data_IF_313622419945
#
_entry.id   IF_313622419945
#
_cell.length_a   1.000
_cell.length_b   1.000
_cell.length_c   1.000
_cell.angle_alpha   90.00
_cell.angle_beta   90.00
_cell.angle_gamma   90.00
#
_symmetry.space_group_name_H-M   'P 1'
#
loop_
_entity.id
_entity.type
_entity.pdbx_description
1 polymer ?
#
# COMPACT_ATOMS: atom_id res chain seq x y z
N UNK A 1 56.03 -70.57 12.56
CA UNK A 1 55.23 -69.14 13.16
C UNK A 1 54.06 -68.62 12.72
N UNK A 2 53.29 -68.55 13.78
CA UNK A 2 52.11 -68.18 13.75
C UNK A 2 52.44 -66.95 14.01
N UNK A 3 51.58 -65.91 12.88
CA UNK A 3 51.79 -64.29 12.84
C UNK A 3 50.93 -63.90 13.82
N UNK A 4 51.31 -63.46 14.76
CA UNK A 4 50.64 -62.80 16.16
C UNK A 4 49.67 -61.60 15.69
N UNK A 5 48.65 -61.23 15.08
CA UNK A 5 47.86 -60.42 14.84
C UNK A 5 47.29 -59.54 16.26
N UNK A 6 48.19 -58.21 16.38
CA UNK A 6 48.06 -57.20 17.42
C UNK A 6 46.87 -56.47 17.12
N UNK A 7 45.49 -56.58 17.82
CA UNK A 7 44.43 -56.05 17.97
C UNK A 7 44.61 -54.62 18.53
N UNK A 8 45.65 -53.64 18.10
CA UNK A 8 45.19 -52.44 19.03
C UNK A 8 44.81 -51.28 18.86
N UNK A 9 43.66 -51.17 19.80
CA UNK A 9 42.67 -49.55 19.84
C UNK A 9 43.71 -48.59 20.06
N UNK A 10 43.59 -47.49 19.12
CA UNK A 10 44.13 -46.37 19.26
C UNK A 10 43.00 -45.72 20.29
N UNK A 11 42.59 -44.84 21.12
CA UNK A 11 41.79 -43.49 21.21
C UNK A 11 42.59 -42.53 22.00
N UNK A 12 41.96 -41.41 21.07
CA UNK A 12 42.47 -40.57 21.01
C UNK A 12 42.20 -39.44 22.46
N UNK A 13 42.88 -38.58 22.68
CA UNK A 13 43.09 -37.93 23.46
C UNK A 13 41.12 -37.22 23.88
N UNK A 14 39.94 -37.15 24.34
CA UNK A 14 38.85 -36.52 24.46
C UNK A 14 38.49 -35.93 24.95
N UNK A 15 37.17 -34.74 25.06
CA UNK A 15 36.86 -33.94 25.95
C UNK A 15 35.42 -33.24 25.84
N UNK A 16 34.55 -33.19 26.43
CA UNK A 16 33.73 -32.10 25.96
C UNK A 16 34.06 -30.75 25.77
N UNK A 17 33.35 -30.03 24.68
CA UNK A 17 33.88 -28.69 24.49
C UNK A 17 34.24 -27.85 25.40
N UNK A 18 33.07 -27.44 26.62
CA UNK A 18 32.68 -27.11 27.86
C UNK A 18 33.89 -27.66 28.21
N UNK A 19 34.95 -28.50 29.08
CA UNK A 19 36.28 -29.17 29.46
C UNK A 19 37.40 -28.74 28.88
N UNK A 20 37.34 -28.92 27.26
CA UNK A 20 38.39 -28.31 26.67
C UNK A 20 38.49 -26.50 26.92
N UNK A 21 37.36 -25.91 26.84
CA UNK A 21 37.79 -24.51 27.36
C UNK A 21 38.08 -24.41 28.40
N UNK A 22 37.59 -24.82 29.22
CA UNK A 22 37.84 -24.53 30.79
C UNK A 22 39.34 -24.92 31.11
N UNK A 23 39.51 -25.85 30.85
CA UNK A 23 40.92 -26.58 31.25
C UNK A 23 42.26 -25.93 30.49
N UNK A 24 41.69 -25.56 29.11
CA UNK A 24 42.68 -25.01 28.29
C UNK A 24 43.46 -25.46 28.02
N UNK A 25 44.22 -26.52 27.76
CA UNK A 25 45.67 -27.11 28.05
C UNK A 25 46.54 -26.56 26.54
N UNK A 26 47.99 -26.77 26.87
CA UNK A 26 48.92 -27.26 25.99
C UNK A 26 48.87 -28.16 25.17
N UNK A 27 48.82 -28.56 24.37
CA UNK A 27 48.50 -30.13 23.58
C UNK A 27 50.25 -30.14 22.81
N UNK A 28 50.33 -31.40 22.87
CA UNK A 28 51.81 -31.71 22.52
C UNK A 28 51.86 -31.49 20.82
N UNK A 29 53.37 -31.27 20.14
CA UNK A 29 53.17 -31.12 18.73
C UNK A 29 53.04 -32.48 18.38
N UNK A 30 51.80 -32.20 17.13
CA UNK A 30 50.89 -33.83 16.89
C UNK A 30 49.83 -34.32 17.62
N UNK A 31 49.57 -33.92 18.84
CA UNK A 31 48.56 -34.53 19.68
C UNK A 31 47.33 -34.06 19.29
N UNK A 32 46.61 -35.32 19.18
CA UNK A 32 45.38 -35.27 18.66
C UNK A 32 44.16 -34.64 19.26
N UNK A 33 43.54 -34.25 20.13
CA UNK A 33 42.04 -33.60 20.51
C UNK A 33 40.90 -33.48 19.98
N UNK A 34 39.80 -34.33 20.53
CA UNK A 34 38.77 -34.43 19.87
C UNK A 34 37.94 -34.25 20.81
N UNK A 35 36.43 -33.58 20.00
CA UNK A 35 35.31 -32.78 21.12
C UNK A 35 34.36 -33.62 20.48
N UNK A 36 34.19 -33.96 21.86
CA UNK A 36 32.54 -34.65 22.24
C UNK A 36 31.32 -34.29 22.01
N UNK A 37 31.03 -32.53 21.77
CA UNK A 37 29.86 -32.73 21.99
C UNK A 37 30.14 -31.45 21.49
N UNK A 38 28.22 -30.18 21.14
CA UNK A 38 28.23 -29.13 21.09
C UNK A 38 28.26 -29.03 19.37
N UNK A 39 28.72 -27.72 18.75
CA UNK A 39 28.42 -27.79 16.83
C UNK A 39 29.98 -28.20 17.06
N UNK A 40 31.02 -28.77 17.77
CA UNK A 40 32.26 -28.61 17.48
C UNK A 40 32.48 -30.23 17.32
N UNK A 41 31.38 -31.10 17.59
CA UNK A 41 30.64 -32.74 17.98
C UNK A 41 32.06 -33.35 16.61
N UNK A 42 32.63 -34.45 17.34
CA UNK A 42 33.55 -34.83 16.69
C UNK A 42 34.99 -34.60 15.67
N UNK A 43 35.20 -33.20 15.93
CA UNK A 43 35.94 -32.50 15.05
C UNK A 43 37.17 -32.98 16.00
N UNK A 44 38.80 -32.43 15.45
CA UNK A 44 39.89 -32.86 15.97
C UNK A 44 40.64 -31.27 15.62
N UNK A 45 40.84 -30.71 17.09
CA UNK A 45 42.11 -29.72 16.96
C UNK A 45 43.82 -30.83 16.85
N UNK A 46 44.69 -30.32 16.06
CA UNK A 46 45.92 -30.76 16.27
C UNK A 46 47.19 -30.23 17.09
N UNK A 47 47.78 -30.71 18.29
CA UNK A 47 48.65 -29.55 18.93
C UNK A 47 49.85 -28.89 17.98
N UNK A 48 50.21 -27.91 18.28
CA UNK A 48 51.57 -27.43 18.38
C UNK A 48 52.82 -27.23 19.12
N UNK A 49 52.48 -27.80 20.17
CA UNK A 49 53.35 -28.01 21.56
C UNK A 49 53.62 -26.41 22.08
N UNK A 50 53.01 -25.60 21.64
CA UNK A 50 52.97 -24.65 22.36
C UNK A 50 51.79 -23.28 22.43
N UNK A 51 50.82 -23.71 21.75
CA UNK A 51 49.46 -22.77 21.69
C UNK A 51 48.68 -23.64 22.62
N UNK A 52 47.63 -23.01 23.21
CA UNK A 52 46.72 -23.48 24.01
C UNK A 52 45.43 -24.10 23.57
N UNK A 53 44.76 -25.04 23.78
CA UNK A 53 43.77 -25.38 22.98
C UNK A 53 42.87 -24.58 22.60
N UNK A 54 42.47 -23.52 23.31
CA UNK A 54 41.72 -22.61 22.50
C UNK A 54 41.94 -21.89 21.59
N UNK A 55 43.52 -21.49 21.36
CA UNK A 55 44.14 -21.18 20.02
C UNK A 55 44.09 -21.44 19.13
N UNK A 56 44.16 -23.58 18.92
CA UNK A 56 44.17 -24.17 18.03
C UNK A 56 43.17 -24.11 17.25
N UNK A 57 43.09 -23.98 15.41
CA UNK A 57 41.98 -24.59 14.78
C UNK A 57 42.00 -25.83 14.63
N UNK A 58 40.81 -26.22 14.38
CA UNK A 58 39.96 -27.50 14.25
C UNK A 58 40.25 -27.82 12.76
N UNK A 59 40.94 -29.03 12.92
CA UNK A 59 41.30 -29.96 11.82
C UNK A 59 40.27 -30.08 10.65
N UNK A 60 40.46 -29.04 9.36
CA UNK A 60 39.08 -29.58 8.55
C UNK A 60 38.05 -28.25 8.24
N UNK A 61 38.13 -27.19 9.11
CA UNK A 61 37.61 -26.08 9.21
C UNK A 61 35.69 -26.19 9.01
N UNK A 62 34.77 -25.21 8.88
CA UNK A 62 33.70 -24.74 8.05
C UNK A 62 34.32 -25.64 6.84
N UNK A 63 33.29 -26.66 6.32
CA UNK A 63 33.01 -27.25 4.60
C UNK A 63 33.15 -25.93 3.70
N UNK A 64 32.76 -25.00 4.22
CA UNK A 64 32.70 -23.53 3.36
C UNK A 64 34.11 -23.00 2.67
N UNK A 65 35.06 -23.31 4.25
CA UNK A 65 36.15 -22.56 4.15
C UNK A 65 36.74 -23.38 3.17
N UNK A 66 37.48 -24.45 3.04
CA UNK A 66 38.00 -25.50 2.58
C UNK A 66 38.12 -25.45 0.85
N UNK A 67 36.29 -24.92 0.50
CA UNK A 67 36.90 -24.58 -1.36
C UNK A 67 37.30 -23.00 -0.99
N UNK A 68 37.62 -22.14 -0.48
CA UNK A 68 37.75 -20.74 0.07
C UNK A 68 39.10 -20.68 -0.12
N UNK A 69 39.42 -21.58 0.50
CA UNK A 69 41.51 -21.64 0.91
C UNK A 69 42.18 -22.77 0.02
N UNK A 70 41.34 -23.32 -1.54
CA UNK A 70 41.87 -23.90 -2.22
C UNK A 70 42.18 -22.69 -3.55
N UNK A 71 43.56 -22.57 -3.81
CA UNK A 71 43.48 -21.29 -4.60
C UNK A 71 44.00 -21.76 -5.77
N UNK A 72 43.89 -20.81 -6.96
CA UNK A 72 44.72 -22.10 -8.79
C UNK A 72 45.39 -20.22 -8.72
N UNK A 73 46.66 -20.96 -9.51
CA UNK A 73 47.73 -20.12 -9.56
C UNK A 73 47.95 -19.56 -11.28
N UNK A 74 47.11 -20.44 -11.91
CA UNK A 74 46.94 -20.11 -13.30
C UNK A 74 45.31 -20.03 -13.34
N UNK A 75 44.82 -20.22 -15.15
CA UNK A 75 43.92 -20.65 -15.32
C UNK A 75 44.01 -22.14 -16.08
N UNK A 76 42.70 -22.93 -15.51
CA UNK A 76 42.10 -24.07 -15.63
C UNK A 76 41.56 -24.04 -17.30
N UNK A 77 42.58 -25.67 -17.90
CA UNK A 77 42.09 -25.85 -18.97
C UNK A 77 41.48 -26.83 -19.05
N UNK A 78 40.58 -27.33 -19.39
CA UNK A 78 39.57 -28.59 -20.25
C UNK A 78 39.62 -28.77 -21.75
N UNK A 79 39.80 -29.91 -22.51
CA UNK A 79 38.84 -30.47 -23.53
C UNK A 79 37.16 -30.71 -23.47
N UNK A 80 36.64 -30.55 -22.60
CA UNK A 80 34.93 -30.53 -22.71
C UNK A 80 34.25 -29.53 -21.90
N UNK A 81 32.80 -29.11 -22.31
CA UNK A 81 32.23 -27.86 -21.07
C UNK A 81 32.46 -28.37 -19.68
N UNK A 82 32.83 -26.68 -19.23
CA UNK A 82 32.69 -26.72 -17.70
C UNK A 82 31.95 -26.15 -17.11
N UNK A 83 30.15 -26.31 -16.59
CA UNK A 83 29.12 -25.24 -16.53
C UNK A 83 28.84 -24.12 -18.11
N UNK A 84 29.32 -23.11 -17.70
CA UNK A 84 29.22 -21.59 -19.12
C UNK A 84 30.00 -22.05 -19.89
N UNK A 85 30.97 -21.96 -19.38
CA UNK A 85 31.99 -22.41 -20.15
C UNK A 85 32.13 -23.35 -21.61
N UNK A 86 31.59 -23.17 -22.85
CA UNK A 86 32.23 -23.92 -24.08
C UNK A 86 32.96 -23.98 -24.43
N UNK A 87 33.97 -25.22 -25.12
CA UNK A 87 35.25 -25.55 -26.08
C UNK A 87 35.09 -24.45 -27.15
N UNK A 88 36.14 -23.84 -27.27
CA UNK A 88 36.69 -23.01 -28.60
C UNK A 88 37.85 -23.44 -28.89
N UNK A 89 37.76 -23.92 -30.09
CA UNK A 89 38.87 -24.46 -30.67
C UNK A 89 39.63 -25.86 -30.29
N UNK A 90 38.72 -26.59 -29.76
CA UNK A 90 38.73 -27.71 -28.55
C UNK A 90 39.52 -27.79 -27.69
N UNK A 91 39.03 -26.11 -26.96
CA UNK A 91 39.52 -26.16 -25.27
C UNK A 91 38.73 -25.60 -24.68
N UNK A 92 38.55 -25.34 -23.28
CA UNK A 92 37.93 -25.06 -22.34
C UNK A 92 38.72 -24.28 -21.77
N UNK A 93 38.97 -22.89 -22.09
CA UNK A 93 39.84 -22.60 -20.37
C UNK A 93 38.43 -21.23 -19.76
N UNK A 94 39.13 -21.87 -18.25
CA UNK A 94 38.45 -21.11 -17.13
C UNK A 94 38.92 -19.88 -16.18
N UNK A 95 39.08 -19.04 -16.42
CA UNK A 95 39.78 -17.49 -16.14
C UNK A 95 39.82 -17.84 -14.04
N UNK A 96 40.54 -18.76 -13.40
CA UNK A 96 40.26 -19.54 -12.45
C UNK A 96 42.03 -18.77 -11.78
N UNK A 97 43.01 -18.31 -12.56
CA UNK A 97 44.51 -17.16 -11.84
C UNK A 97 43.92 -16.56 -10.99
N UNK A 98 44.51 -17.09 -9.49
CA UNK A 98 44.52 -16.14 -7.68
C UNK A 98 42.69 -15.73 -7.52
N UNK A 99 41.97 -17.21 -7.97
CA UNK A 99 40.51 -17.53 -7.44
C UNK A 99 40.54 -18.15 -7.31
N UNK A 100 40.01 -18.78 -5.96
CA UNK A 100 39.47 -20.02 -4.77
C UNK A 100 38.48 -20.97 -5.82
N UNK A 101 38.67 -22.53 -5.36
CA UNK A 101 38.12 -22.94 -5.78
C UNK A 101 35.80 -22.34 -5.38
N UNK A 102 35.99 -22.27 -4.84
CA UNK A 102 34.77 -21.68 -4.64
C UNK A 102 34.15 -20.33 -5.25
N UNK A 103 35.01 -19.26 -5.77
CA UNK A 103 35.12 -18.53 -6.76
C UNK A 103 34.96 -19.48 -7.95
N UNK A 104 35.47 -20.21 -8.36
CA UNK A 104 35.64 -20.79 -9.86
C UNK A 104 34.20 -21.51 -9.94
N UNK A 105 33.84 -22.05 -8.91
CA UNK A 105 32.58 -22.90 -9.01
C UNK A 105 31.50 -22.03 -9.23
N UNK A 106 31.28 -21.30 -8.24
CA UNK A 106 30.11 -20.23 -8.37
C UNK A 106 30.23 -19.78 -9.69
N UNK A 107 31.13 -18.99 -10.33
CA UNK A 107 31.49 -18.37 -11.83
C UNK A 107 31.31 -19.57 -12.82
N UNK A 108 31.25 -20.56 -12.71
CA UNK A 108 31.21 -21.70 -13.95
C UNK A 108 29.32 -22.15 -13.79
N UNK A 109 29.15 -22.62 -12.68
CA UNK A 109 27.85 -22.67 -12.76
C UNK A 109 26.80 -21.74 -12.33
N UNK A 110 26.64 -20.69 -11.53
CA UNK A 110 25.98 -19.81 -11.82
C UNK A 110 25.50 -19.06 -13.17
N UNK A 111 24.54 -18.82 -13.56
CA UNK A 111 23.63 -17.97 -14.22
C UNK A 111 23.72 -16.51 -13.68
N UNK A 112 23.91 -15.15 -14.62
CA UNK A 112 23.99 -14.20 -13.92
C UNK A 112 22.84 -13.77 -15.29
N UNK A 113 21.88 -13.18 -14.19
CA UNK A 113 20.67 -12.60 -13.97
C UNK A 113 20.67 -11.16 -13.93
N UNK A 114 19.99 -10.73 -14.90
CA UNK A 114 19.92 -9.36 -15.04
C UNK A 114 18.57 -9.12 -13.28
N UNK A 115 18.59 -8.37 -12.99
CA UNK A 115 17.75 -7.56 -11.81
C UNK A 115 16.12 -7.20 -12.24
N UNK A 116 15.39 -7.72 -11.61
CA UNK A 116 14.14 -7.23 -11.93
C UNK A 116 13.99 -5.44 -11.54
N UNK A 117 13.65 -4.58 -12.25
CA UNK A 117 13.57 -3.40 -11.39
C UNK A 117 12.30 -2.80 -11.41
N UNK A 118 11.73 -2.47 -10.36
CA UNK A 118 10.98 -1.91 -9.89
C UNK A 118 11.01 -0.51 -9.52
N UNK A 119 9.57 0.25 -10.74
CA UNK A 119 10.27 1.40 -11.09
C UNK A 119 9.53 2.52 -10.31
N UNK A 120 9.84 4.18 -10.17
CA UNK A 120 9.49 4.53 -9.08
C UNK A 120 8.06 4.84 -8.84
N UNK A 121 7.34 4.97 -8.43
CA UNK A 121 5.68 5.80 -7.92
C UNK A 121 5.51 6.64 -7.27
N UNK A 122 4.07 7.06 -7.26
CA UNK A 122 3.46 7.86 -5.91
C UNK A 122 2.53 7.64 -5.61
N UNK A 123 1.96 7.72 -4.77
CA UNK A 123 0.57 8.18 -4.03
C UNK A 123 -0.19 9.41 -3.80
N UNK A 124 -1.21 9.60 -4.34
CA UNK A 124 -1.82 10.60 -3.82
C UNK A 124 -3.21 10.74 -2.88
N UNK A 125 -3.18 10.88 -1.58
CA UNK A 125 -4.39 11.00 -0.81
C UNK A 125 -5.33 12.45 -0.66
N UNK A 126 -6.31 12.91 -0.93
CA UNK A 126 -6.59 14.00 -0.78
C UNK A 126 -8.13 13.89 0.23
N UNK A 127 -8.37 14.88 1.26
CA UNK A 127 -9.36 14.97 1.81
C UNK A 127 -10.80 15.34 0.86
N UNK A 128 -10.51 15.55 -0.65
CA UNK A 128 -11.44 16.25 -1.16
C UNK A 128 -12.56 15.07 -2.03
N UNK A 129 -11.98 13.81 -1.64
CA UNK A 129 -12.92 12.74 -2.67
C UNK A 129 -13.93 12.27 -1.85
N UNK A 130 -14.70 13.18 -2.21
CA UNK A 130 -15.88 12.71 -1.74
C UNK A 130 -17.42 13.65 -2.16
N UNK A 131 -18.33 13.73 -1.81
CA UNK A 131 -19.86 13.94 -2.07
C UNK A 131 -20.10 15.27 -1.20
N UNK A 132 -20.24 15.89 -1.15
CA UNK A 132 -20.95 17.26 -0.60
C UNK A 132 -22.80 17.75 -0.75
N UNK A 133 -23.12 18.16 -0.51
CA UNK A 133 -24.11 19.31 -0.81
C UNK A 133 -23.69 20.95 -1.55
N UNK A 134 -24.30 21.12 -2.55
CA UNK A 134 -24.08 22.23 -3.40
C UNK A 134 -23.78 23.38 -2.13
N UNK A 135 -23.22 24.15 -2.44
CA UNK A 135 -23.01 25.55 -1.71
C UNK A 135 -21.95 25.28 -0.22
N UNK A 136 -21.73 23.97 -0.29
CA UNK A 136 -20.54 23.17 1.06
C UNK A 136 -19.23 24.22 0.64
N UNK A 137 -19.00 24.99 1.69
CA UNK A 137 -17.27 25.61 1.24
C UNK A 137 -16.12 24.22 1.70
N UNK A 138 -15.39 23.99 1.40
CA UNK A 138 -14.07 23.20 1.64
C UNK A 138 -13.01 23.57 1.25
N UNK A 139 -11.83 23.36 2.12
CA UNK A 139 -10.66 23.77 1.55
C UNK A 139 -9.66 22.67 1.14
N UNK A 140 -9.32 22.05 0.04
CA UNK A 140 -9.12 20.79 0.04
C UNK A 140 -7.96 20.55 0.19
N UNK A 141 -6.77 19.81 0.54
CA UNK A 141 -6.03 19.68 1.70
C UNK A 141 -5.26 18.17 0.79
N UNK A 142 -3.92 17.90 0.57
CA UNK A 142 -3.52 16.87 -0.22
C UNK A 142 -2.41 15.94 0.24
N UNK A 143 -1.99 15.06 0.52
CA UNK A 143 -0.85 14.40 0.75
C UNK A 143 0.18 13.69 -0.08
N UNK A 144 1.14 13.25 -0.61
CA UNK A 144 1.79 12.76 -1.53
C UNK A 144 2.60 11.82 -0.55
N UNK A 145 2.86 10.11 -1.22
CA UNK A 145 4.24 10.03 -0.67
C UNK A 145 4.77 8.87 -1.95
N UNK A 146 6.33 9.67 -2.12
CA UNK A 146 6.67 8.72 -3.25
C UNK A 146 7.59 7.80 -2.67
N UNK A 147 7.75 6.68 -3.92
CA UNK A 147 8.58 5.79 -3.90
C UNK A 147 9.70 5.66 -4.88
N UNK A 148 10.55 5.47 -4.37
CA UNK A 148 11.59 5.72 -5.26
C UNK A 148 12.32 4.22 -6.39
N UNK A 149 11.55 3.24 -5.91
CA UNK A 149 11.40 1.71 -7.22
C UNK A 149 12.62 1.28 -6.05
N UNK A 150 12.79 -0.54 -6.17
CA UNK A 150 13.83 -1.00 -6.12
C UNK A 150 14.64 -1.89 -6.61
N UNK A 151 15.87 -2.17 -6.76
CA UNK A 151 16.28 -3.38 -7.34
C UNK A 151 16.42 -4.66 -7.05
N UNK A 152 16.33 -5.71 -7.81
CA UNK A 152 15.91 -7.31 -7.28
C UNK A 152 17.41 -7.82 -6.42
N UNK A 153 18.60 -6.95 -6.64
CA UNK A 153 20.05 -7.29 -6.62
C UNK A 153 20.84 -5.97 -6.50
N UNK A 154 21.55 -6.75 -5.31
CA UNK A 154 22.33 -5.09 -5.13
C UNK A 154 21.73 -4.07 -4.12
N UNK A 155 22.08 -2.70 -3.65
CA UNK A 155 21.89 -1.86 -3.19
C UNK A 155 20.74 -1.22 -3.98
N UNK A 156 19.62 -0.55 -2.89
CA UNK A 156 18.60 0.40 -3.22
C UNK A 156 18.79 1.43 -4.25
N UNK A 157 17.97 1.90 -5.83
CA UNK A 157 18.75 3.07 -6.22
C UNK A 157 19.20 4.02 -5.24
N UNK A 158 20.15 4.83 -5.16
CA UNK A 158 20.84 6.10 -5.00
C UNK A 158 20.59 6.85 -5.85
N UNK A 159 19.77 8.06 -5.39
CA UNK A 159 19.47 9.27 -6.26
C UNK A 159 17.95 9.61 -6.85
N UNK A 160 17.90 8.25 -6.66
CA UNK A 160 16.07 8.17 -6.88
C UNK A 160 15.29 8.82 -6.28
N UNK A 161 15.42 10.54 -5.87
CA UNK A 161 14.50 11.10 -4.88
C UNK A 161 14.16 12.35 -5.17
N UNK A 162 12.79 12.39 -5.12
CA UNK A 162 11.80 13.92 -5.49
C UNK A 162 12.76 14.77 -5.30
N UNK A 163 12.90 15.44 -6.39
CA UNK A 163 13.41 16.69 -6.64
C UNK A 163 13.13 18.01 -6.63
N UNK A 164 11.54 18.08 -7.31
CA UNK A 164 10.14 18.87 -7.55
C UNK A 164 9.33 18.57 -7.22
N UNK A 165 8.45 18.97 -6.15
CA UNK A 165 6.47 18.65 -6.61
C UNK A 165 6.01 19.89 -7.47
N UNK A 166 5.52 19.32 -7.92
CA UNK A 166 4.38 20.32 -8.55
C UNK A 166 2.59 20.43 -8.30
N UNK A 167 2.04 20.73 -7.61
CA UNK A 167 0.36 20.33 -7.31
C UNK A 167 -0.23 21.80 -7.50
N UNK A 168 -1.19 21.69 -8.52
CA UNK A 168 -2.40 22.54 -9.38
C UNK A 168 -3.65 21.81 -9.22
N UNK A 169 -4.79 22.53 -8.91
CA UNK A 169 -5.88 22.03 -9.10
C UNK A 169 -6.88 22.53 -10.47
N UNK A 170 -7.82 22.02 -10.91
CA UNK A 170 -8.71 22.39 -11.97
C UNK A 170 -10.01 23.54 -11.62
N UNK A 171 -9.49 24.06 -10.90
CA UNK A 171 -10.59 25.27 -10.67
C UNK A 171 -10.12 26.53 -10.23
N UNK A 172 -9.23 26.71 -9.77
CA UNK A 172 -8.26 27.69 -9.19
C UNK A 172 -6.54 27.81 -10.12
N UNK A 173 -5.64 28.16 -10.98
CA UNK A 173 -4.67 28.56 -11.41
C UNK A 173 -3.56 28.32 -10.19
N UNK A 174 -4.02 27.88 -9.22
CA UNK A 174 -3.03 28.02 -7.61
C UNK A 174 -2.16 26.68 -7.89
N UNK A 175 -1.05 26.70 -7.61
CA UNK A 175 0.20 26.07 -7.47
C UNK A 175 0.48 26.05 -5.98
N UNK A 176 1.11 24.32 -5.73
CA UNK A 176 2.16 24.54 -4.63
C UNK A 176 3.70 23.68 -5.12
N UNK A 177 4.24 24.22 -4.62
CA UNK A 177 5.93 22.97 -4.12
C UNK A 177 6.32 22.44 -4.11
N UNK A 178 5.14 21.64 -2.89
CA UNK A 178 5.59 20.84 -1.35
C UNK A 178 4.59 19.24 -2.04
N UNK A 179 5.32 18.40 -1.41
CA UNK A 179 4.42 17.06 -0.74
C UNK A 179 3.09 17.36 -0.22
N UNK A 180 2.30 18.14 0.34
CA UNK A 180 1.84 18.44 1.40
C UNK A 180 1.34 19.51 1.07
N UNK A 181 -0.19 19.90 1.09
CA UNK A 181 -0.43 21.33 0.87
C UNK A 181 -2.07 21.41 0.84
N UNK A 182 -2.64 22.76 1.21
CA UNK A 182 -3.95 22.95 0.90
C UNK A 182 -4.00 24.05 0.04
N UNK A 183 -5.43 23.80 -0.69
CA UNK A 183 -5.74 24.95 -1.54
C UNK A 183 -6.70 25.81 -0.64
N UNK A 184 -6.91 27.05 -1.41
CA UNK A 184 -7.49 27.93 -1.25
C UNK A 184 -8.94 27.51 -1.50
N UNK A 185 -10.02 27.90 -0.62
CA UNK A 185 -11.51 27.93 -0.40
C UNK A 185 -12.32 27.12 -1.60
N UNK A 186 -12.71 26.81 -1.79
CA UNK A 186 -13.68 25.99 -3.19
C UNK A 186 -15.24 25.61 -2.59
N UNK A 187 -15.80 27.05 -3.16
CA UNK A 187 -17.59 26.64 -2.92
C UNK A 187 -18.01 25.29 -3.94
N UNK A 188 -18.27 23.82 -3.28
CA UNK A 188 -19.07 22.98 -4.23
C UNK A 188 -19.81 23.37 -5.19
N UNK A 189 -20.57 23.11 -6.48
CA UNK A 189 -21.04 23.70 -7.18
C UNK A 189 -21.70 22.16 -8.00
N UNK A 190 -23.22 21.92 -8.79
CA UNK A 190 -23.90 21.27 -9.10
C UNK A 190 -22.95 20.54 -10.46
N UNK A 191 -22.64 19.10 -9.75
CA UNK A 191 -22.26 18.39 -10.80
C UNK A 191 -20.55 18.50 -10.42
N UNK A 192 -20.24 19.56 -9.52
CA UNK A 192 -19.08 19.60 -9.73
C UNK A 192 -17.71 18.74 -9.56
N UNK A 193 -16.65 18.85 -10.02
CA UNK A 193 -15.11 17.88 -10.62
C UNK A 193 -14.32 18.79 -10.17
N UNK A 194 -14.33 19.15 -8.48
CA UNK A 194 -12.91 19.52 -8.21
C UNK A 194 -11.69 18.22 -8.29
N UNK A 195 -10.47 18.28 -8.50
CA UNK A 195 -9.21 17.83 -7.74
C UNK A 195 -8.20 18.02 -8.48
N UNK A 196 -7.29 17.56 -7.30
CA UNK A 196 -5.84 17.92 -7.56
C UNK A 196 -5.20 17.50 -8.42
N UNK A 197 -4.38 17.80 -9.63
CA UNK A 197 -3.22 16.67 -9.82
C UNK A 197 -1.57 17.23 -9.24
N UNK A 198 -0.96 16.53 -9.13
CA UNK A 198 0.28 16.57 -8.13
C UNK A 198 1.57 15.53 -9.35
N UNK A 199 2.02 16.34 -10.02
CA UNK A 199 3.52 15.86 -10.39
C UNK A 199 4.42 16.00 -9.80
N UNK A 200 5.54 14.94 -9.65
CA UNK A 200 7.05 14.87 -8.94
C UNK A 200 7.67 14.38 -9.92
N UNK A 201 8.61 15.15 -10.04
CA UNK A 201 10.07 15.09 -10.48
C UNK A 201 11.30 14.40 -9.59
N UNK A 202 11.49 13.35 -10.65
CA UNK A 202 12.94 12.87 -9.34
C UNK A 202 14.48 12.48 -10.31
N UNK A 203 15.73 12.03 -10.05
CA UNK A 203 16.56 12.51 -10.32
C UNK A 203 17.05 10.58 -10.98
N UNK A 204 18.25 10.03 -11.43
CA UNK A 204 18.55 9.28 -11.89
C UNK A 204 19.15 8.24 -10.62
N UNK A 205 18.53 7.65 -11.03
CA UNK A 205 19.22 5.96 -9.74
C UNK A 205 20.85 5.86 -10.07
N UNK A 206 21.16 4.82 -9.18
CA UNK A 206 22.60 3.88 -9.36
C UNK A 206 22.31 3.47 -10.16
N UNK A 207 23.26 2.78 -10.70
CA UNK A 207 23.28 1.26 -12.10
C UNK A 207 22.91 0.41 -10.61
N UNK A 208 21.84 -0.64 -11.27
CA UNK A 208 21.73 -1.59 -10.97
C UNK A 208 22.72 -2.89 -10.75
N UNK A 209 22.55 -4.24 -10.12
CA UNK A 209 23.96 -5.01 -10.14
C UNK A 209 22.94 -6.26 -10.90
N UNK A 210 23.79 -7.04 -11.30
CA UNK A 210 23.49 -8.61 -11.92
C UNK A 210 23.18 -9.27 -10.18
N UNK A 211 22.59 -10.42 -10.43
CA UNK A 211 22.61 -11.45 -9.14
C UNK A 211 24.13 -11.73 -8.81
N UNK A 212 25.12 -11.94 -9.88
CA UNK A 212 26.51 -12.11 -9.62
C UNK A 212 27.30 -10.84 -9.37
N UNK A 213 26.20 -9.85 -9.05
CA UNK A 213 27.53 -8.77 -8.74
C UNK A 213 27.88 -7.74 -9.76
N UNK A 214 27.84 -8.03 -11.30
CA UNK A 214 28.13 -7.39 -12.64
C UNK A 214 27.63 -6.05 -12.32
N UNK A 215 27.89 -5.25 -13.04
CA UNK A 215 26.92 -3.53 -13.41
C UNK A 215 26.19 -4.07 -14.64
N UNK A 216 24.60 -3.46 -14.37
CA UNK A 216 23.45 -3.61 -15.69
C UNK A 216 23.18 -2.11 -15.92
N UNK A 217 23.52 -1.79 -16.56
CA UNK A 217 23.67 0.07 -17.13
C UNK A 217 21.98 -0.03 -17.77
N UNK A 218 21.30 -1.46 -18.30
CA UNK A 218 20.46 -1.10 -19.08
C UNK A 218 18.90 -0.99 -18.11
N UNK A 219 19.55 -1.73 -17.00
CA UNK A 219 18.55 -1.44 -16.05
C UNK A 219 18.28 -0.44 -15.06
N UNK A 220 18.94 0.53 -15.34
CA UNK A 220 19.33 2.07 -14.15
C UNK A 220 17.92 2.66 -14.59
N UNK A 221 17.64 3.46 -13.59
CA UNK A 221 16.30 4.01 -13.12
C UNK A 221 16.72 5.28 -13.85
N UNK A 222 15.88 5.56 -14.89
CA UNK A 222 16.01 7.44 -15.48
C UNK A 222 15.37 8.43 -15.11
N UNK A 223 15.60 9.53 -14.48
CA UNK A 223 15.09 10.46 -14.08
C UNK A 223 14.16 10.87 -14.83
N UNK A 224 12.72 11.20 -14.16
CA UNK A 224 11.42 11.11 -15.15
C UNK A 224 10.47 12.31 -14.33
N UNK A 225 9.60 12.60 -14.45
CA UNK A 225 8.47 13.40 -14.10
C UNK A 225 7.05 11.83 -13.87
N UNK A 226 6.73 11.80 -12.86
CA UNK A 226 5.06 11.15 -12.76
C UNK A 226 4.07 12.42 -12.31
N UNK A 227 3.12 11.89 -12.52
CA UNK A 227 1.88 12.51 -11.78
C UNK A 227 0.82 11.72 -11.75
N UNK A 228 0.04 11.87 -10.73
CA UNK A 228 -1.82 11.40 -9.91
C UNK A 228 -2.36 12.61 -9.57
N UNK A 229 -3.47 12.21 -10.21
CA UNK A 229 -4.41 13.29 -9.94
C UNK A 229 -5.25 12.49 -8.91
N UNK A 230 -6.06 13.82 -7.62
CA UNK A 230 -6.56 12.58 -6.64
C UNK A 230 -8.67 12.35 -7.13
N UNK A 231 -8.83 11.81 -6.15
CA UNK A 231 -10.28 11.68 -6.65
C UNK A 231 -11.15 12.91 -6.49
N UNK A 232 -12.64 13.43 -6.98
CA UNK A 232 -13.05 14.52 -7.16
C UNK A 232 -14.10 14.81 -6.10
N UNK A 233 -13.92 16.04 -5.82
CA UNK A 233 -15.25 16.39 -5.17
C UNK A 233 -16.62 16.53 -6.02
N UNK A 234 -17.53 15.87 -5.35
CA UNK A 234 -19.00 15.67 -6.50
C UNK A 234 -19.87 16.74 -5.66
N UNK A 235 -20.73 17.73 -5.79
CA UNK A 235 -22.12 18.29 -5.37
C UNK A 235 -22.94 17.51 -5.52
N UNK A 236 -24.02 17.21 -4.74
CA UNK A 236 -25.67 17.06 -4.68
C UNK A 236 -26.04 17.97 -4.10
N UNK A 237 -27.25 17.74 -4.46
CA UNK A 237 -28.85 18.30 -4.25
C UNK A 237 -29.12 17.54 -3.09
N UNK A 238 -29.60 17.69 -1.73
CA UNK A 238 -29.75 17.18 -0.36
C UNK A 238 -31.73 17.15 -1.28
N UNK A 239 -32.13 15.87 -0.88
CA UNK A 239 -33.88 16.13 -0.27
C UNK A 239 -34.01 16.13 1.01
N UNK A 240 -35.22 16.96 1.37
CA UNK A 240 -35.62 17.22 2.37
C UNK A 240 -36.89 16.61 2.92
N UNK A 241 -37.03 16.00 4.12
CA UNK A 241 -38.56 15.74 4.09
C UNK A 241 -38.94 15.66 5.95
N UNK A 242 -39.98 15.73 6.31
CA UNK A 242 -40.02 15.48 7.68
C UNK A 242 -41.31 16.36 7.85
N UNK A 243 -41.57 17.10 9.17
CA UNK A 243 -43.18 17.34 9.38
C UNK A 243 -42.67 19.09 10.22
N UNK A 244 -43.96 19.62 9.95
CA UNK A 244 -43.83 20.97 11.39
C UNK A 244 -45.16 21.05 11.75
N UNK A 245 -44.79 21.89 13.33
CA UNK A 245 -45.88 22.04 13.69
C UNK A 245 -47.03 23.30 13.86
N UNK A 246 -46.14 23.73 12.58
CA UNK A 246 -47.15 24.87 11.79
C UNK A 246 -47.39 24.68 10.74
N UNK A 247 -48.83 24.68 10.43
CA UNK A 247 -49.55 24.01 9.03
C UNK A 247 -49.64 25.30 8.25
N UNK A 248 -49.88 26.79 9.04
CA UNK A 248 -50.19 27.78 8.73
C UNK A 248 -49.07 28.66 7.75
N UNK A 249 -47.14 28.14 8.02
CA UNK A 249 -46.75 28.82 7.76
C UNK A 249 -46.22 28.72 6.01
N UNK A 250 -45.47 29.50 5.40
CA UNK A 250 -45.86 29.19 3.88
C UNK A 250 -44.22 28.26 3.60
N UNK A 251 -44.58 27.61 2.48
CA UNK A 251 -43.48 25.98 2.31
C UNK A 251 -42.24 27.32 1.85
N UNK A 252 -41.41 27.59 1.98
CA UNK A 252 -40.46 28.56 1.79
C UNK A 252 -38.65 27.65 1.56
N UNK A 253 -38.27 28.60 1.44
CA UNK A 253 -36.36 27.70 0.98
C UNK A 253 -35.86 26.98 2.29
N UNK A 254 -36.16 28.21 3.59
CA UNK A 254 -35.91 27.88 4.62
C UNK A 254 -36.58 26.80 4.92
N UNK A 255 -38.19 27.06 4.61
CA UNK A 255 -38.89 26.08 5.79
C UNK A 255 -38.37 24.71 5.61
N UNK A 256 -38.05 24.34 3.94
CA UNK A 256 -37.99 22.93 3.37
C UNK A 256 -36.42 22.56 3.75
N UNK A 257 -35.33 23.90 3.98
CA UNK A 257 -34.01 23.65 4.79
C UNK A 257 -33.94 23.03 5.80
N UNK A 258 -35.26 23.67 6.58
CA UNK A 258 -34.68 23.22 8.27
C UNK A 258 -35.86 21.67 8.68
N UNK A 259 -36.11 21.08 7.57
CA UNK A 259 -37.14 20.08 7.76
C UNK A 259 -35.74 18.78 8.63
N UNK A 260 -36.24 18.41 9.57
CA UNK A 260 -35.19 17.08 10.57
C UNK A 260 -35.17 15.82 10.10
N UNK A 261 -35.30 15.33 8.23
CA UNK A 261 -34.71 14.59 7.87
C UNK A 261 -34.29 15.28 6.64
N UNK A 262 -32.89 14.45 5.82
CA UNK A 262 -32.81 15.04 4.82
C UNK A 262 -32.28 13.74 4.12
N UNK A 263 -31.52 13.39 2.90
CA UNK A 263 -30.98 12.52 2.25
C UNK A 263 -29.66 13.19 2.22
N UNK A 264 -28.69 12.44 2.65
CA UNK A 264 -26.87 12.87 2.37
C UNK A 264 -26.31 13.17 1.05
N UNK A 265 -27.13 12.48 0.32
CA UNK A 265 -26.76 12.35 -1.38
C UNK A 265 -28.07 12.45 -1.91
N UNK A 266 -27.69 12.99 -3.43
CA UNK A 266 -29.14 13.23 -4.42
C UNK A 266 -30.00 11.51 -4.60
N UNK A 267 -31.40 11.47 -4.03
CA UNK A 267 -32.24 10.67 -5.04
C UNK A 267 -32.23 10.20 -5.73
N UNK A 268 -32.52 9.56 -6.45
CA UNK A 268 -32.95 8.82 -7.98
C UNK A 268 -34.22 8.31 -7.96
N UNK A 269 -34.45 8.59 -9.34
CA UNK A 269 -35.55 7.52 -9.93
C UNK A 269 -35.83 6.12 -9.60
N UNK A 270 -36.99 6.12 -8.54
CA UNK A 270 -37.98 4.34 -7.83
C UNK A 270 -36.68 4.17 -6.02
N UNK A 271 -36.15 5.37 -6.20
CA UNK A 271 -35.57 4.96 -4.42
C UNK A 271 -37.02 4.81 -3.96
N UNK A 272 -37.35 4.56 -3.18
CA UNK A 272 -38.10 4.80 -1.47
C UNK A 272 -37.47 4.78 -0.30
N UNK A 273 -38.46 5.82 0.37
CA UNK A 273 -37.51 6.47 1.87
C UNK A 273 -38.50 6.35 2.57
N UNK A 274 -38.24 6.56 3.92
CA UNK A 274 -39.13 6.55 4.92
C UNK A 274 -39.51 8.31 5.50
N UNK A 275 -40.62 8.52 5.97
CA UNK A 275 -40.75 10.17 6.39
C UNK A 275 -41.27 9.39 8.17
N UNK A 276 -40.90 10.24 8.68
CA UNK A 276 -40.93 9.72 10.32
C UNK A 276 -41.76 11.06 10.77
N UNK A 277 -43.33 10.82 11.12
CA UNK A 277 -43.91 11.40 11.54
C UNK A 277 -44.19 11.48 13.27
N UNK A 278 -43.79 12.19 14.25
CA UNK A 278 -44.05 12.50 15.40
C UNK A 278 -45.10 12.50 15.98
N UNK A 279 -45.73 12.27 17.14
CA UNK A 279 -46.40 13.18 17.77
C UNK A 279 -46.38 14.85 17.78
N UNK A 280 -47.79 15.28 17.84
CA UNK A 280 -48.11 16.95 17.28
C UNK A 280 -47.43 17.56 16.03
N UNK A 281 -47.69 16.66 14.98
CA UNK A 281 -47.03 17.00 13.76
C UNK A 281 -48.36 17.60 13.17
N UNK A 282 -48.33 18.54 12.24
CA UNK A 282 -49.39 19.28 11.85
C UNK A 282 -49.36 19.41 10.07
N UNK A 283 -48.02 19.20 9.43
CA UNK A 283 -48.02 19.28 8.19
C UNK A 283 -47.14 18.23 8.46
N UNK A 284 -47.09 17.52 7.08
CA UNK A 284 -45.90 16.99 6.42
C UNK A 284 -45.38 17.17 5.24
N UNK A 285 -44.09 17.49 4.80
CA UNK A 285 -43.44 18.17 3.74
C UNK A 285 -42.40 17.28 3.33
N UNK A 286 -42.32 16.89 1.91
CA UNK A 286 -41.04 16.06 1.09
C UNK A 286 -40.96 16.45 0.08
N UNK A 287 -39.60 17.32 0.03
CA UNK A 287 -39.50 18.20 -0.96
C UNK A 287 -37.85 17.85 -1.51
N UNK A 288 -38.18 17.50 -2.87
CA UNK A 288 -36.81 17.20 -3.65
C UNK A 288 -36.65 17.51 -5.20
N UNK A 289 -35.12 17.68 -5.44
CA UNK A 289 -35.17 18.42 -6.91
C UNK A 289 -36.12 18.06 -8.02
N UNK A 290 -36.72 19.04 -8.90
CA UNK A 290 -37.87 18.81 -9.98
C UNK A 290 -37.51 17.90 -11.16
N UNK A 291 -36.10 17.82 -10.95
CA UNK A 291 -35.39 17.15 -12.63
C UNK A 291 -35.76 15.30 -11.80
N UNK A 292 -36.33 15.25 -10.56
CA UNK A 292 -36.66 13.39 -10.28
C UNK A 292 -38.00 13.19 -10.75
N UNK A 293 -38.54 12.37 -11.22
CA UNK A 293 -40.24 12.26 -11.58
C UNK A 293 -40.76 12.66 -10.15
N UNK A 294 -42.13 12.26 -10.44
CA UNK A 294 -43.08 12.50 -9.54
C UNK A 294 -43.00 11.47 -8.71
N UNK A 295 -43.46 11.59 -7.05
CA UNK A 295 -43.89 10.89 -6.75
C UNK A 295 -45.07 9.63 -7.20
N UNK A 296 -44.61 8.32 -7.29
CA UNK A 296 -45.20 7.29 -7.76
C UNK A 296 -46.42 6.87 -6.31
N UNK A 297 -45.64 6.47 -5.07
CA UNK A 297 -46.82 6.14 -4.12
C UNK A 297 -46.00 6.80 -2.70
N UNK A 298 -47.10 6.81 -1.63
CA UNK A 298 -47.26 7.61 -0.17
C UNK A 298 -47.67 6.54 0.25
N UNK A 299 -47.06 5.63 1.10
CA UNK A 299 -47.57 4.47 1.82
C UNK A 299 -47.72 4.86 3.40
N UNK A 300 -48.90 4.52 4.11
CA UNK A 300 -48.87 4.69 5.73
C UNK A 300 -48.29 2.99 5.81
N UNK A 301 -47.41 3.20 6.62
CA UNK A 301 -46.86 2.11 6.51
C UNK A 301 -47.24 1.04 8.17
N UNK A 302 -47.91 2.15 9.14
CA UNK A 302 -48.48 1.97 10.74
C UNK A 302 -50.25 1.57 9.77
N UNK A 303 -50.30 2.30 8.87
CA UNK A 303 -52.06 2.03 8.98
C UNK A 303 -52.28 0.92 7.49
N UNK A 304 -51.94 -0.49 7.34
CA UNK A 304 -51.56 -0.84 6.69
C UNK A 304 -51.01 -1.15 5.32
N UNK A 305 -50.63 -0.13 5.02
CA UNK A 305 -49.67 -0.18 4.21
C UNK A 305 -50.66 0.61 2.59
N UNK A 306 -51.21 1.89 3.47
CA UNK A 306 -52.77 2.07 2.54
C UNK A 306 -51.96 3.18 1.39
N UNK A 307 -52.23 3.56 0.15
CA UNK A 307 -51.76 4.48 -0.48
C UNK A 307 -52.21 5.79 -0.03
N UNK A 308 -52.14 6.47 0.03
CA UNK A 308 -52.41 7.84 0.53
C UNK A 308 -51.52 9.08 -0.28
N UNK A 309 -51.41 8.51 -1.48
CA UNK A 309 -50.78 9.44 -2.23
C UNK A 309 -51.67 10.72 -2.43
N UNK A 310 -52.97 10.50 -2.97
CA UNK A 310 -53.95 11.61 -3.05
C UNK A 310 -54.40 12.61 -2.04
N UNK A 311 -53.44 12.45 -0.55
CA UNK A 311 -53.88 13.13 0.45
C UNK A 311 -52.74 14.25 0.42
N UNK A 312 -51.95 13.86 -0.76
CA UNK A 312 -50.96 15.40 -0.78
C UNK A 312 -51.38 16.41 -1.31
N UNK A 313 -50.96 17.63 -1.28
CA UNK A 313 -50.96 18.66 -2.22
C UNK A 313 -49.46 18.70 -2.64
N UNK A 314 -49.14 18.72 -4.19
CA UNK A 314 -47.80 19.19 -5.23
C UNK A 314 -47.98 20.58 -5.28
N UNK A 315 -47.10 21.14 -4.94
CA UNK A 315 -46.50 22.14 -5.98
C UNK A 315 -44.65 22.22 -5.83
N UNK A 316 -44.46 23.16 -6.67
CA UNK A 316 -43.05 23.81 -6.39
C UNK A 316 -42.11 24.71 -6.17
N UNK A 317 -41.08 24.91 -5.50
CA UNK A 317 -40.60 26.02 -4.62
C UNK A 317 -39.04 25.80 -5.00
N UNK A 318 -38.37 27.14 -5.05
CA UNK A 318 -37.03 27.31 -5.80
C UNK A 318 -36.39 27.30 -4.12
N UNK A 319 -35.23 26.13 -3.78
CA UNK A 319 -34.80 25.40 -2.63
C UNK A 319 -33.16 26.06 -3.05
N UNK A 320 -32.84 27.03 -2.41
CA UNK A 320 -31.26 27.11 -2.27
C UNK A 320 -30.20 25.96 -1.93
N UNK A 321 -29.30 25.79 -1.98
CA UNK A 321 -28.12 24.89 -1.74
C UNK A 321 -27.51 25.20 -0.58
N UNK A 322 -26.69 24.85 0.46
CA UNK A 322 -25.86 25.19 1.72
C UNK A 322 -25.34 26.37 1.04
N UNK A 323 -25.02 27.44 2.53
CA UNK A 323 -24.83 28.55 2.53
C UNK A 323 -24.85 29.34 1.60
N UNK A 324 -26.51 29.63 1.36
CA UNK A 324 -27.28 30.52 0.10
C UNK A 324 -27.09 29.88 -1.56
N UNK A 325 -26.51 28.93 -1.54
CA UNK A 325 -26.19 28.66 -3.64
C UNK A 325 -27.19 28.30 -4.08
N UNK A 326 -27.22 28.84 -5.04
CA UNK A 326 -27.98 29.53 -5.93
C UNK A 326 -29.24 28.23 -6.19
N UNK A 327 -30.53 28.53 -6.02
CA UNK A 327 -31.49 27.65 -5.96
C UNK A 327 -31.71 27.39 -7.04
N UNK A 328 -32.63 26.05 -6.98
CA UNK A 328 -33.43 25.60 -8.39
C UNK A 328 -34.32 25.02 -7.70
N UNK A 329 -35.89 24.88 -8.80
CA UNK A 329 -37.04 24.17 -8.96
C UNK A 329 -36.67 23.02 -7.88
N UNK A 330 -37.47 22.67 -6.49
CA UNK A 330 -38.06 21.32 -6.00
C UNK A 330 -39.39 21.04 -6.26
N UNK A 331 -39.74 19.99 -6.37
CA UNK A 331 -40.99 19.03 -6.05
C UNK A 331 -41.34 19.33 -4.61
N UNK A 332 -42.33 19.58 -4.32
CA UNK A 332 -42.69 20.15 -3.52
C UNK A 332 -44.34 19.05 -2.88
N UNK A 333 -44.40 18.09 -1.58
CA UNK A 333 -45.45 17.30 -1.49
C UNK A 333 -45.65 17.65 0.42
N UNK A 334 -46.79 17.95 -0.15
CA UNK A 334 -47.06 18.52 1.70
C UNK A 334 -49.03 17.87 1.87
N UNK A 335 -48.85 17.73 2.94
CA UNK A 335 -50.02 17.30 3.71
C UNK A 335 -50.26 17.59 5.11
N UNK A 336 -51.68 18.45 5.23
CA UNK A 336 -51.97 19.24 6.23
C UNK A 336 -53.02 18.13 7.45
N UNK A 337 -52.41 18.09 8.81
CA UNK A 337 -53.46 17.67 9.33
C UNK A 337 -54.62 18.44 10.05
N UNK A 338 -55.85 18.16 10.12
CA UNK A 338 -56.82 18.74 10.57
C UNK A 338 -56.73 19.26 12.17
N UNK A 339 -56.15 18.46 13.00
CA UNK A 339 -55.62 18.62 14.05
C UNK A 339 -53.96 18.12 14.30
N UNK A 340 -53.60 18.59 15.46
CA UNK A 340 -52.29 18.00 15.01
C UNK A 340 -52.09 16.39 15.85
N UNK A 341 -51.20 15.67 15.01
CA UNK A 341 -51.07 14.29 15.12
C UNK A 341 -50.93 13.76 16.51
N UNK A 342 -51.83 12.84 17.19
CA UNK A 342 -51.66 12.22 18.19
C UNK A 342 -51.21 10.53 18.01
N UNK A 343 -50.67 10.05 17.06
CA UNK A 343 -50.12 9.13 16.81
C UNK A 343 -49.05 8.90 16.06
N UNK A 344 -47.70 8.77 16.44
CA UNK A 344 -46.43 8.64 15.97
C UNK A 344 -46.76 7.32 14.49
N UNK A 345 -46.35 8.13 13.25
CA UNK A 345 -46.75 6.90 12.11
C UNK A 345 -44.93 7.51 11.42
N UNK A 346 -45.24 6.34 10.34
CA UNK A 346 -44.16 6.17 9.36
C UNK A 346 -45.24 6.64 8.08
N UNK A 347 -44.18 7.55 7.08
CA UNK A 347 -44.65 7.34 5.48
C UNK A 347 -43.55 6.51 4.68
N UNK A 348 -43.86 5.45 3.75
CA UNK A 348 -42.94 5.14 2.59
C UNK A 348 -43.16 6.29 1.38
N UNK A 349 -42.20 6.48 1.10
CA UNK A 349 -42.08 7.53 -0.26
C UNK A 349 -41.46 6.70 -1.51
N UNK A 350 -41.92 6.61 -2.52
CA UNK A 350 -41.16 5.91 -4.03
C UNK A 350 -41.58 7.15 -4.96
N UNK A 351 -40.15 7.45 -5.70
CA UNK A 351 -40.27 8.74 -6.60
C UNK A 351 -40.00 8.12 -8.14
#
# INVERSE_FOLDING_TARGET
MADKVLNVRIQLRHDTEANWTTVDPVLLAGEAAVTLDGDNKGRIKIGDGTSKWSALDYLGGEDTLLAKSVMFDSDMVFTEQFGKYVPTGGKVTIPSNNKSLYEVLIDAFSEDKNPTVTQPSMTISSSTAKAYEVGTKVSPAYSSTFNAGNYEYGPNPTGVTATTYAASNNKTEETADTATGTFAEYQVVDGSNYNITLAITYGDGSVPKTALGADYAAGKIVGNTISKTSGNISGYRNSFYGTTTDKTAETTSDVIRALPQKSNRALVNGNTFTVNIPVGAQRVIIAYPATLRAVTSIKDVNGLNADITSAFASSTVSVAGANGYSPIEYRVYTQDYANANDTANTYAVTI
#
